data_IF_505976227199
#
_entry.id   IF_505976227199
#
_cell.length_a   1.000
_cell.length_b   1.000
_cell.length_c   1.000
_cell.angle_alpha   90.00
_cell.angle_beta   90.00
_cell.angle_gamma   90.00
#
_symmetry.space_group_name_H-M   'P 1'
#
loop_
_entity.id
_entity.type
_entity.pdbx_description
1 polymer ?
#
# COMPACT_ATOMS: atom_id res chain seq x y z
N UNK A 1 -70.72 -20.33 -31.55
CA UNK A 1 -69.55 -19.49 -30.62
C UNK A 1 -68.98 -18.57 -31.24
N UNK A 2 -69.57 -16.95 -31.58
CA UNK A 2 -70.25 -16.22 -30.83
C UNK A 2 -69.75 -15.95 -29.80
N UNK A 3 -68.54 -14.76 -29.95
CA UNK A 3 -68.70 -13.71 -28.55
C UNK A 3 -67.88 -14.20 -27.54
N UNK A 4 -66.72 -13.46 -27.27
CA UNK A 4 -65.86 -12.37 -25.89
C UNK A 4 -64.53 -12.20 -25.62
N UNK A 5 -63.63 -12.15 -26.70
CA UNK A 5 -62.70 -11.21 -26.82
C UNK A 5 -62.89 -10.58 -27.67
N UNK A 6 -63.18 -9.70 -28.04
CA UNK A 6 -62.99 -8.42 -29.13
C UNK A 6 -63.54 -7.40 -28.48
N UNK A 7 -64.18 -7.46 -27.20
CA UNK A 7 -64.84 -6.03 -26.08
C UNK A 7 -64.21 -5.64 -25.01
N UNK A 8 -63.11 -5.37 -25.29
CA UNK A 8 -62.26 -4.33 -24.22
C UNK A 8 -61.10 -3.54 -24.70
N UNK A 9 -61.16 -3.58 -25.76
CA UNK A 9 -60.82 -2.10 -26.73
C UNK A 9 -62.04 -1.31 -27.53
N UNK A 10 -61.98 0.02 -27.33
CA UNK A 10 -62.98 1.13 -27.48
C UNK A 10 -64.58 1.34 -26.57
N UNK A 11 -64.37 2.23 -25.62
CA UNK A 11 -64.93 3.13 -25.06
C UNK A 11 -64.96 3.23 -23.53
N UNK A 12 -64.03 4.37 -23.74
CA UNK A 12 -64.91 5.81 -22.78
C UNK A 12 -63.78 6.87 -23.54
N UNK A 13 -63.92 7.48 -24.73
CA UNK A 13 -63.07 8.89 -24.68
C UNK A 13 -64.49 10.16 -24.60
N UNK A 14 -63.93 11.15 -23.40
CA UNK A 14 -64.57 11.96 -22.62
C UNK A 14 -63.76 12.56 -21.57
N UNK A 15 -63.51 13.49 -21.23
CA UNK A 15 -63.64 15.18 -22.20
C UNK A 15 -61.94 15.61 -21.68
N UNK A 16 -61.72 16.00 -21.91
CA UNK A 16 -61.37 17.79 -22.55
C UNK A 16 -61.22 18.58 -21.98
N UNK A 17 -60.97 19.74 -21.85
CA UNK A 17 -60.33 20.94 -21.40
C UNK A 17 -59.62 21.08 -19.87
N UNK A 18 -59.25 21.71 -19.10
CA UNK A 18 -58.82 22.94 -19.38
C UNK A 18 -57.14 23.32 -19.23
N UNK A 19 -56.22 23.93 -19.94
CA UNK A 19 -56.01 25.74 -19.69
C UNK A 19 -55.55 26.55 -18.70
N UNK A 20 -54.38 25.95 -18.24
CA UNK A 20 -53.43 27.85 -17.72
C UNK A 20 -52.50 27.12 -16.53
N UNK A 21 -51.14 28.20 -16.86
CA UNK A 21 -50.75 28.68 -17.16
C UNK A 21 -49.47 29.55 -16.69
N UNK A 22 -48.27 29.51 -16.77
CA UNK A 22 -47.33 30.14 -15.59
C UNK A 22 -47.71 30.57 -15.30
N UNK A 23 -47.25 30.88 -13.82
CA UNK A 23 -46.06 31.93 -12.88
C UNK A 23 -45.07 31.43 -12.28
N UNK A 24 -43.79 31.46 -12.46
CA UNK A 24 -43.26 32.82 -12.07
C UNK A 24 -43.32 32.77 -10.30
N UNK A 25 -41.92 32.91 -9.45
CA UNK A 25 -41.69 33.62 -8.89
C UNK A 25 -41.33 33.01 -7.24
N UNK A 26 -40.78 33.71 -6.84
CA UNK A 26 -39.91 34.07 -5.24
C UNK A 26 -39.95 33.17 -4.25
N UNK A 27 -39.04 32.82 -3.32
CA UNK A 27 -37.67 33.61 -2.87
C UNK A 27 -36.85 32.51 -1.82
N UNK A 28 -35.55 33.12 -1.96
CA UNK A 28 -34.47 32.42 -1.46
C UNK A 28 -34.53 33.06 0.24
N UNK A 29 -34.47 31.99 0.41
CA UNK A 29 -33.93 31.95 2.39
C UNK A 29 -32.85 30.86 2.23
N UNK A 30 -31.50 31.89 2.74
CA UNK A 30 -30.71 31.20 3.37
C UNK A 30 -31.05 30.26 4.66
N UNK A 31 -29.96 29.43 4.86
CA UNK A 31 -29.62 28.60 6.31
C UNK A 31 -28.21 28.13 6.21
N UNK A 32 -27.13 28.87 5.83
CA UNK A 32 -25.58 28.55 6.17
C UNK A 32 -25.93 27.19 6.95
N UNK A 33 -25.62 26.14 6.74
CA UNK A 33 -25.12 25.17 7.96
C UNK A 33 -23.89 25.10 7.40
N UNK A 34 -23.07 25.65 8.09
CA UNK A 34 -21.90 25.77 8.73
C UNK A 34 -21.86 24.83 9.48
N UNK A 35 -21.48 23.40 9.84
CA UNK A 35 -21.53 22.45 11.07
C UNK A 35 -20.38 21.71 10.47
N UNK A 36 -19.50 22.40 11.14
CA UNK A 36 -18.43 21.00 11.60
C UNK A 36 -18.52 20.11 10.97
N UNK A 37 -17.78 19.72 9.40
CA UNK A 37 -17.40 18.34 9.51
C UNK A 37 -15.64 18.05 10.04
N UNK A 38 -16.11 17.08 10.98
CA UNK A 38 -14.85 16.57 11.55
C UNK A 38 -13.97 16.58 10.66
N UNK A 39 -12.93 17.20 10.49
CA UNK A 39 -11.77 16.85 9.67
C UNK A 39 -11.51 15.20 9.90
N UNK A 40 -11.66 14.56 8.66
CA UNK A 40 -11.85 13.38 8.92
C UNK A 40 -9.86 12.97 9.24
N UNK A 41 -9.16 13.29 9.85
CA UNK A 41 -8.22 12.68 9.80
C UNK A 41 -8.00 11.32 9.58
N UNK A 42 -7.77 11.10 8.13
CA UNK A 42 -7.34 10.18 7.54
C UNK A 42 -6.24 9.53 8.46
N UNK A 43 -7.10 8.55 9.73
CA UNK A 43 -5.90 8.13 10.48
C UNK A 43 -5.07 6.82 9.68
N UNK A 44 -3.53 6.87 9.51
CA UNK A 44 -3.00 6.12 8.89
C UNK A 44 -3.49 4.44 8.80
N UNK A 45 -3.89 4.16 7.30
CA UNK A 45 -4.29 2.96 7.46
C UNK A 45 -3.24 2.10 8.15
N UNK A 46 -3.73 1.17 8.52
CA UNK A 46 -2.85 -0.10 9.33
C UNK A 46 -2.54 -0.96 8.16
N UNK A 47 -1.55 -2.04 8.39
CA UNK A 47 -1.16 -2.57 7.52
C UNK A 47 -2.22 -3.41 7.25
N UNK A 48 -2.26 -4.15 6.27
CA UNK A 48 -3.59 -5.07 5.88
C UNK A 48 -3.36 -6.73 6.24
N UNK A 49 -4.23 -7.16 6.47
CA UNK A 49 -4.31 -8.84 7.00
C UNK A 49 -3.94 -9.76 6.22
N UNK A 50 -3.86 -9.24 4.65
CA UNK A 50 -3.20 -10.02 3.80
C UNK A 50 -1.67 -9.76 3.10
N UNK A 51 -1.13 -8.54 3.58
CA UNK A 51 -0.25 -8.11 3.87
C UNK A 51 0.67 -8.58 5.14
N UNK A 52 0.32 -8.80 6.25
CA UNK A 52 0.40 -9.96 7.15
C UNK A 52 0.85 -10.85 7.34
N UNK A 53 0.05 -11.64 6.52
CA UNK A 53 -0.02 -12.49 6.08
C UNK A 53 0.88 -13.13 5.23
N UNK A 54 1.53 -12.40 4.33
CA UNK A 54 2.56 -12.36 3.27
C UNK A 54 3.97 -12.63 4.05
N UNK A 55 4.43 -11.43 4.96
CA UNK A 55 5.03 -11.44 5.94
C UNK A 55 5.60 -13.00 6.59
N UNK A 56 4.63 -13.09 7.04
CA UNK A 56 4.53 -14.62 7.78
C UNK A 56 4.56 -15.86 7.18
N UNK A 57 4.28 -16.12 6.26
CA UNK A 57 4.57 -17.08 5.28
C UNK A 57 5.47 -17.80 5.60
N UNK A 58 5.81 -19.51 6.17
CA UNK A 58 6.85 -20.04 6.02
C UNK A 58 7.41 -19.95 7.24
N UNK A 59 7.14 -18.94 8.34
CA UNK A 59 6.92 -19.21 9.96
C UNK A 59 6.44 -19.69 10.60
N UNK A 60 6.70 -20.41 11.86
CA UNK A 60 6.00 -21.24 13.10
C UNK A 60 4.87 -20.17 13.80
N UNK A 61 6.00 -18.70 14.23
CA UNK A 61 5.35 -17.77 15.15
C UNK A 61 4.85 -16.80 13.85
N UNK A 62 3.96 -16.27 14.08
CA UNK A 62 3.38 -14.93 13.46
C UNK A 62 3.57 -13.87 13.71
N UNK A 63 4.35 -12.59 13.64
CA UNK A 63 4.35 -11.56 14.09
C UNK A 63 3.33 -10.76 13.63
N UNK A 64 3.48 -9.71 14.08
CA UNK A 64 2.55 -8.40 13.97
C UNK A 64 3.31 -7.04 14.21
N UNK A 65 3.06 -5.62 13.73
CA UNK A 65 3.06 -4.83 14.55
C UNK A 65 3.33 -4.44 15.61
N UNK A 66 4.31 -3.84 16.87
CA UNK A 66 4.10 -3.61 17.86
C UNK A 66 3.45 -2.65 18.10
N UNK A 67 1.91 -2.41 18.40
CA UNK A 67 1.37 -1.54 18.40
C UNK A 67 1.08 -0.17 19.41
N UNK A 68 2.19 -0.52 20.44
CA UNK A 68 2.69 0.59 21.29
C UNK A 68 3.75 1.75 20.59
N UNK A 69 4.75 0.91 19.55
CA UNK A 69 5.75 1.93 19.57
C UNK A 69 5.02 2.53 18.06
N UNK A 70 4.29 2.07 17.18
CA UNK A 70 3.27 2.29 16.36
C UNK A 70 2.54 3.64 16.97
N UNK A 71 1.92 3.63 18.19
CA UNK A 71 1.13 4.68 18.49
C UNK A 71 1.89 6.02 18.81
N UNK A 72 3.51 5.39 19.37
CA UNK A 72 4.46 6.53 19.72
C UNK A 72 4.70 7.15 18.32
N UNK A 73 5.28 6.12 17.44
CA UNK A 73 5.34 6.80 16.00
C UNK A 73 4.11 8.05 15.51
N UNK A 74 3.14 7.36 15.79
CA UNK A 74 1.48 8.42 15.32
C UNK A 74 1.80 9.97 16.02
N UNK A 75 1.84 9.93 17.16
CA UNK A 75 2.02 10.97 18.21
C UNK A 75 3.20 11.98 18.03
N UNK A 76 4.25 11.59 17.09
CA UNK A 76 5.97 12.13 16.83
C UNK A 76 5.10 12.83 15.05
N UNK A 77 4.67 11.93 14.53
CA UNK A 77 4.19 12.18 12.66
C UNK A 77 3.15 13.19 12.55
N UNK A 78 2.36 13.37 13.88
CA UNK A 78 1.39 14.62 13.74
C UNK A 78 2.38 15.63 13.94
N UNK A 79 3.09 15.67 14.81
CA UNK A 79 3.51 16.80 15.11
C UNK A 79 5.07 17.39 13.90
N UNK A 80 5.64 16.51 12.72
CA UNK A 80 6.68 16.79 12.34
C UNK A 80 5.90 17.70 10.74
N UNK A 81 6.01 19.15 10.83
CA UNK A 81 5.71 20.16 9.66
C UNK A 81 6.35 19.50 8.64
N UNK A 82 6.25 19.57 7.61
CA UNK A 82 6.46 19.26 6.30
C UNK A 82 7.28 20.53 5.79
N UNK A 83 8.69 20.28 6.38
CA UNK A 83 9.30 21.93 5.72
C UNK A 83 9.94 22.08 4.56
N UNK A 84 9.82 21.13 3.39
CA UNK A 84 9.80 21.28 2.19
C UNK A 84 8.37 20.57 1.52
N UNK A 85 7.61 20.55 0.66
CA UNK A 85 6.88 20.27 0.13
C UNK A 85 7.75 19.34 -1.00
N UNK A 86 7.45 18.11 -1.54
CA UNK A 86 8.03 17.74 -2.53
C UNK A 86 7.68 18.18 -3.71
N UNK A 87 8.33 18.77 -4.78
CA UNK A 87 8.13 19.39 -6.15
C UNK A 87 7.51 18.62 -7.22
N UNK A 88 7.34 17.42 -6.82
CA UNK A 88 6.21 16.29 -7.51
C UNK A 88 6.07 15.01 -6.74
N UNK A 89 4.82 14.56 -6.55
CA UNK A 89 4.51 12.89 -6.05
C UNK A 89 5.99 12.35 -6.14
N UNK A 90 5.86 11.58 -5.08
CA UNK A 90 6.99 10.82 -4.47
C UNK A 90 6.80 9.23 -4.34
N UNK A 91 6.99 8.46 -5.02
CA UNK A 91 7.07 6.82 -4.88
C UNK A 91 8.38 5.89 -4.24
N UNK A 92 7.47 5.67 -3.23
CA UNK A 92 8.86 4.95 -2.28
C UNK A 92 8.27 3.34 -2.39
N UNK A 93 9.52 2.51 -2.85
CA UNK A 93 9.38 0.95 -2.52
C UNK A 93 9.90 0.66 -0.90
N UNK A 94 8.80 0.53 0.15
CA UNK A 94 8.76 -0.04 1.49
C UNK A 94 9.31 -1.65 1.07
N UNK A 95 10.52 -2.49 1.10
CA UNK A 95 10.90 -4.03 1.25
C UNK A 95 11.54 -4.24 2.15
N UNK A 96 10.42 -5.18 2.91
CA UNK A 96 10.34 -5.68 4.47
C UNK A 96 11.13 -6.97 4.42
N UNK A 97 12.22 -7.39 4.29
CA UNK A 97 12.85 -9.18 4.30
C UNK A 97 13.96 -9.27 5.41
N UNK A 98 13.43 -9.87 6.76
CA UNK A 98 14.65 -10.52 7.60
C UNK A 98 14.53 -11.75 7.90
N UNK A 99 14.99 -12.31 8.22
CA UNK A 99 15.82 -13.81 8.04
C UNK A 99 16.28 -13.65 9.82
N UNK A 100 15.19 -14.60 10.83
CA UNK A 100 15.42 -14.60 12.58
C UNK A 100 14.98 -13.61 12.82
N UNK A 101 14.95 -13.62 13.98
CA UNK A 101 14.49 -13.04 15.41
C UNK A 101 13.81 -11.50 14.95
N UNK A 102 14.96 -10.86 14.24
CA UNK A 102 14.90 -9.15 13.69
C UNK A 102 13.52 -8.76 13.38
N UNK A 103 12.76 -9.95 12.73
CA UNK A 103 11.44 -10.27 11.74
C UNK A 103 10.22 -8.82 12.94
N UNK A 104 9.95 -9.09 13.93
CA UNK A 104 8.71 -8.00 14.44
C UNK A 104 9.83 -6.42 14.54
N UNK A 105 11.01 -5.86 15.05
CA UNK A 105 10.81 -4.78 14.48
C UNK A 105 11.12 -4.36 12.57
N UNK A 106 10.80 -4.96 12.05
CA UNK A 106 11.05 -5.18 10.53
C UNK A 106 9.42 -4.73 10.68
N UNK A 107 7.83 -5.18 11.16
CA UNK A 107 6.87 -5.31 10.28
C UNK A 107 6.98 -3.89 11.26
N UNK A 108 7.19 -3.62 12.53
CA UNK A 108 6.98 -2.27 13.28
C UNK A 108 7.42 -1.03 12.49
N UNK A 109 9.01 -1.62 11.46
CA UNK A 109 9.30 -0.43 10.62
C UNK A 109 8.33 -0.15 9.61
N UNK A 110 7.96 -1.23 9.00
CA UNK A 110 7.54 -0.73 7.54
C UNK A 110 6.21 0.02 7.88
N UNK A 111 5.20 -0.01 8.69
CA UNK A 111 4.17 0.12 9.62
C UNK A 111 3.92 1.92 10.05
N UNK A 112 5.62 1.82 10.44
CA UNK A 112 5.94 3.93 10.79
C UNK A 112 6.39 4.28 9.51
N UNK A 113 7.11 3.45 8.76
CA UNK A 113 7.40 4.16 7.41
C UNK A 113 5.82 4.74 6.34
N UNK A 114 5.19 3.43 6.52
CA UNK A 114 3.98 3.92 5.49
C UNK A 114 2.96 4.74 6.07
N UNK A 115 3.13 4.96 7.74
CA UNK A 115 2.43 6.09 7.97
C UNK A 115 3.27 7.42 8.29
N UNK A 116 4.44 7.43 7.87
CA UNK A 116 4.86 8.50 7.64
C UNK A 116 4.73 9.27 6.15
N UNK A 117 4.71 8.37 5.24
CA UNK A 117 4.14 8.61 3.73
C UNK A 117 2.83 9.39 4.25
N UNK A 118 2.18 8.30 4.72
CA UNK A 118 0.26 9.10 4.40
C UNK A 118 0.56 9.92 4.93
N UNK A 119 0.61 10.52 6.65
CA UNK A 119 0.57 11.55 7.40
C UNK A 119 0.66 12.60 6.64
N UNK A 120 2.85 12.75 6.13
CA UNK A 120 3.29 14.16 5.99
C UNK A 120 3.06 14.62 4.93
N UNK A 121 2.52 13.14 3.74
CA UNK A 121 2.38 13.68 2.15
C UNK A 121 3.73 14.12 1.94
N UNK A 122 4.84 13.34 2.24
CA UNK A 122 6.21 13.27 1.53
C UNK A 122 6.12 12.41 0.50
N UNK A 123 5.54 11.12 0.31
CA UNK A 123 5.68 10.18 -0.60
C UNK A 123 4.38 9.43 -0.42
N UNK A 124 4.52 8.97 -1.32
CA UNK A 124 3.39 7.23 -1.50
C UNK A 124 4.39 5.80 -1.69
N UNK A 125 3.49 5.14 -0.37
CA UNK A 125 4.23 4.07 0.02
C UNK A 125 3.90 3.25 -0.81
N UNK A 126 4.38 2.23 -1.59
CA UNK A 126 4.49 0.68 -1.68
C UNK A 126 5.01 -0.07 -1.54
N UNK A 127 4.40 -1.16 -0.73
CA UNK A 127 4.82 -2.66 0.31
C UNK A 127 4.84 -3.36 -0.34
N UNK A 128 5.69 -4.14 -0.95
CA UNK A 128 5.28 -5.28 -1.54
C UNK A 128 6.79 -6.33 -1.12
N UNK A 129 6.65 -7.45 -1.51
CA UNK A 129 7.59 -8.63 -1.55
C UNK A 129 8.22 -9.36 -2.83
N UNK A 130 7.37 -8.73 -3.64
CA UNK A 130 7.74 -9.40 -4.74
C UNK A 130 8.87 -8.70 -5.68
N UNK A 131 9.70 -9.43 -5.85
CA UNK A 131 11.35 -9.49 -6.41
C UNK A 131 11.00 -9.11 -7.69
N UNK A 132 10.24 -9.02 -8.73
CA UNK A 132 9.70 -8.16 -10.05
C UNK A 132 10.11 -6.29 -9.72
N UNK A 133 10.02 -6.09 -8.44
CA UNK A 133 10.26 -4.89 -8.23
C UNK A 133 11.33 -4.52 -8.41
N UNK A 134 12.34 -5.67 -8.49
CA UNK A 134 13.91 -4.89 -8.28
C UNK A 134 14.53 -5.45 -9.90
N UNK A 135 13.75 -5.39 -10.80
CA UNK A 135 13.79 -5.10 -12.50
C UNK A 135 13.95 -4.26 -12.52
N UNK A 136 15.14 -3.63 -13.80
CA UNK A 136 15.46 -2.30 -13.75
C UNK A 136 14.21 -1.65 -14.28
N UNK A 137 13.43 -1.69 -15.39
CA UNK A 137 12.17 -1.62 -15.59
C UNK A 137 11.51 -0.89 -14.21
N UNK A 138 11.14 -1.99 -13.86
CA UNK A 138 9.94 -1.77 -12.36
C UNK A 138 10.98 -0.57 -11.46
N UNK A 139 11.89 -0.66 -11.38
CA UNK A 139 13.01 0.15 -10.11
C UNK A 139 12.72 1.57 -10.66
N UNK A 140 12.58 1.91 -11.85
CA UNK A 140 12.66 3.49 -12.44
C UNK A 140 11.01 4.14 -12.10
N UNK A 141 10.40 3.21 -11.70
CA UNK A 141 9.05 3.95 -10.77
C UNK A 141 9.05 4.40 -9.64
N UNK A 142 10.57 4.14 -9.17
CA UNK A 142 10.31 4.45 -7.46
C UNK A 142 11.31 5.73 -7.33
N UNK A 143 11.50 6.65 -6.63
CA UNK A 143 12.22 7.41 -6.41
C UNK A 143 12.91 7.19 -5.27
N UNK A 144 12.62 6.13 -4.14
CA UNK A 144 13.34 6.03 -3.29
C UNK A 144 13.12 4.18 -2.61
N UNK A 145 14.06 2.76 -2.56
CA UNK A 145 14.04 1.73 -2.04
C UNK A 145 14.15 2.05 -0.50
N UNK A 146 13.29 1.28 0.34
CA UNK A 146 13.56 1.23 1.84
C UNK A 146 13.88 -0.13 2.31
N UNK A 147 14.69 -0.44 2.87
CA UNK A 147 15.42 -1.99 3.77
C UNK A 147 15.12 -1.24 5.12
N UNK A 148 13.83 -1.55 5.63
CA UNK A 148 13.61 -1.25 7.04
C UNK A 148 13.77 -2.20 7.90
N UNK A 149 14.76 -2.39 8.62
CA UNK A 149 15.57 -3.18 9.22
C UNK A 149 15.70 -4.85 9.16
N UNK A 150 15.87 -4.94 7.45
CA UNK A 150 15.81 -5.64 6.64
C UNK A 150 17.04 -6.92 7.04
N UNK A 151 17.28 -7.96 7.30
CA UNK A 151 18.37 -8.83 7.37
C UNK A 151 18.73 -9.92 6.25
N UNK A 152 20.04 -10.59 6.22
CA UNK A 152 20.34 -11.48 5.41
C UNK A 152 19.80 -11.45 3.90
N UNK A 153 20.02 -12.68 3.57
CA UNK A 153 19.59 -13.16 1.98
C UNK A 153 18.13 -12.40 1.66
N UNK A 154 17.82 -10.76 1.52
CA UNK A 154 16.71 -10.19 0.80
C UNK A 154 16.11 -10.83 -0.21
N UNK A 155 16.48 -11.78 -1.19
CA UNK A 155 16.36 -11.57 -2.80
C UNK A 155 16.11 -13.41 -3.35
N UNK A 156 16.40 -14.08 -1.79
CA UNK A 156 16.07 -15.32 -1.73
C UNK A 156 14.97 -16.04 -1.08
N UNK A 157 13.79 -17.20 -2.12
CA UNK A 157 12.72 -17.64 -1.23
C UNK A 157 12.53 -19.15 -0.74
N UNK A 158 12.28 -19.77 0.23
CA UNK A 158 11.67 -19.16 1.06
C UNK A 158 12.78 -18.60 2.18
N UNK A 159 11.69 -17.15 2.49
CA UNK A 159 12.89 -16.32 3.94
C UNK A 159 13.17 -16.94 4.86
N UNK A 160 12.51 -18.31 5.45
CA UNK A 160 12.85 -19.08 6.58
C UNK A 160 14.08 -20.58 6.14
N UNK A 161 15.06 -20.03 6.89
CA UNK A 161 16.45 -20.20 6.48
C UNK A 161 16.38 -22.00 6.29
N UNK A 162 15.88 -22.41 7.35
CA UNK A 162 15.74 -24.36 7.50
C UNK A 162 15.08 -24.25 6.40
N UNK A 163 13.60 -24.05 5.91
CA UNK A 163 13.24 -24.61 4.15
C UNK A 163 14.27 -24.38 3.40
N UNK A 164 15.04 -23.03 3.37
CA UNK A 164 15.51 -23.20 1.84
C UNK A 164 16.61 -23.99 1.86
N UNK A 165 17.36 -24.59 3.14
CA UNK A 165 18.59 -25.11 3.20
C UNK A 165 17.80 -26.40 2.77
N UNK A 166 16.78 -26.56 2.90
CA UNK A 166 15.99 -28.30 1.91
C UNK A 166 15.69 -28.47 0.74
N UNK A 167 15.85 -27.19 -0.06
CA UNK A 167 15.61 -27.00 -1.45
C UNK A 167 16.88 -27.88 -2.17
N UNK A 168 16.51 -28.31 -3.47
CA UNK A 168 17.32 -28.69 -4.00
C UNK A 168 18.37 -28.00 -4.30
N UNK A 169 19.84 -28.44 -4.51
CA UNK A 169 20.92 -27.59 -4.84
C UNK A 169 21.31 -26.88 -6.05
N UNK A 170 20.50 -26.88 -6.82
CA UNK A 170 20.51 -26.62 -8.35
C UNK A 170 19.35 -25.13 -8.21
N UNK A 171 18.25 -25.53 -7.14
CA UNK A 171 17.22 -24.10 -6.74
C UNK A 171 17.76 -23.61 -6.37
N UNK A 172 18.64 -23.43 -5.71
CA UNK A 172 19.60 -23.06 -4.58
C UNK A 172 20.27 -22.36 -5.16
N UNK A 173 21.04 -23.04 -6.02
CA UNK A 173 21.50 -22.37 -7.02
C UNK A 173 21.21 -21.17 -7.86
N UNK A 174 20.05 -21.36 -8.68
CA UNK A 174 19.56 -20.39 -9.72
C UNK A 174 19.17 -19.59 -8.71
N UNK A 175 18.19 -19.51 -7.79
CA UNK A 175 18.07 -18.75 -6.50
C UNK A 175 18.96 -17.83 -6.40
N UNK A 176 20.71 -18.04 -6.03
CA UNK A 176 21.79 -17.25 -5.32
C UNK A 176 22.04 -16.27 -6.82
N UNK A 177 21.92 -17.02 -7.90
CA UNK A 177 22.35 -16.33 -9.10
C UNK A 177 21.51 -15.41 -9.63
N UNK A 178 20.29 -15.53 -9.51
CA UNK A 178 18.84 -14.60 -9.40
C UNK A 178 19.49 -13.40 -8.47
N UNK A 179 19.64 -13.73 -7.32
CA UNK A 179 19.68 -12.76 -6.09
C UNK A 179 20.57 -12.01 -6.60
N UNK A 180 22.08 -12.36 -6.80
CA UNK A 180 23.05 -11.47 -7.66
C UNK A 180 22.67 -10.33 -8.43
N UNK A 181 21.85 -11.36 -9.17
CA UNK A 181 21.37 -10.44 -10.41
C UNK A 181 20.45 -9.05 -9.49
N UNK A 182 19.48 -9.24 -8.97
CA UNK A 182 18.52 -8.29 -8.39
C UNK A 182 19.21 -7.17 -7.37
N UNK A 183 20.30 -7.49 -6.65
CA UNK A 183 21.25 -6.98 -5.97
C UNK A 183 21.92 -6.04 -7.13
N UNK A 184 22.51 -6.82 -7.99
CA UNK A 184 23.20 -5.46 -9.12
C UNK A 184 22.25 -4.40 -9.82
N UNK A 185 21.16 -4.69 -9.88
CA UNK A 185 20.38 -4.12 -10.50
C UNK A 185 19.73 -2.42 -9.45
N UNK A 186 19.90 -3.13 -8.51
CA UNK A 186 19.12 -2.03 -6.92
C UNK A 186 20.88 -1.41 -7.10
N UNK A 187 22.37 -1.56 -7.37
CA UNK A 187 23.54 -1.08 -7.06
C UNK A 187 23.33 0.05 -8.24
N UNK A 188 23.07 -0.37 -9.44
CA UNK A 188 23.18 -0.10 -10.39
C UNK A 188 21.72 1.50 -10.26
N UNK A 189 20.78 1.09 -9.68
CA UNK A 189 19.77 2.30 -9.79
C UNK A 189 19.94 3.00 -8.89
N UNK A 190 20.49 2.60 -7.73
CA UNK A 190 21.59 3.79 -6.25
C UNK A 190 21.90 4.82 -7.58
N UNK A 191 23.17 3.95 -8.01
CA UNK A 191 24.75 4.67 -8.83
C UNK A 191 24.08 5.46 -10.44
N UNK A 192 22.54 5.25 -10.21
CA UNK A 192 22.03 6.25 -11.47
C UNK A 192 20.97 7.37 -10.56
N UNK A 193 20.99 7.68 -9.68
CA UNK A 193 20.42 9.03 -8.83
C UNK A 193 19.43 8.30 -7.90
N UNK A 194 18.87 6.97 -7.78
CA UNK A 194 18.24 6.05 -7.14
C UNK A 194 18.14 6.37 -6.00
N UNK A 195 17.38 6.46 -4.80
CA UNK A 195 17.15 6.70 -3.99
C UNK A 195 17.35 5.52 -2.68
N UNK A 196 18.22 5.52 -1.72
CA UNK A 196 18.57 4.15 -1.25
C UNK A 196 18.36 4.76 0.67
N UNK A 197 17.38 4.00 1.44
CA UNK A 197 17.21 3.98 2.78
C UNK A 197 17.33 2.43 3.11
N UNK A 198 18.64 2.10 4.22
CA UNK A 198 18.45 0.90 5.01
C UNK A 198 18.37 1.30 6.32
N UNK A 199 17.39 0.58 7.44
CA UNK A 199 17.31 0.77 8.68
C UNK A 199 18.38 -0.49 8.91
N UNK A 200 19.06 0.24 10.59
CA UNK A 200 19.76 -0.99 11.16
C UNK A 200 20.27 -2.38 10.46
N UNK A 201 19.19 -3.43 10.77
CA UNK A 201 20.25 -4.60 10.18
C UNK A 201 19.97 -4.38 8.52
N UNK A 202 19.41 -3.42 8.36
CA UNK A 202 19.84 -3.47 6.12
C UNK A 202 21.08 -3.80 6.23
N UNK A 203 21.97 -2.95 6.87
CA UNK A 203 23.72 -3.32 6.75
C UNK A 203 23.97 -4.42 6.82
N UNK A 204 23.39 -5.44 7.06
CA UNK A 204 23.73 -6.70 7.13
C UNK A 204 22.87 -7.96 6.23
N UNK A 205 22.52 -6.75 4.97
CA UNK A 205 21.93 -7.81 4.06
C UNK A 205 22.77 -8.22 3.21
N UNK A 206 22.60 -9.20 2.04
CA UNK A 206 22.99 -9.63 1.43
C UNK A 206 24.38 -10.83 1.49
N UNK A 207 24.08 -11.28 2.85
CA UNK A 207 24.86 -12.09 3.48
C UNK A 207 24.80 -13.31 2.75
N UNK A 208 25.90 -13.94 1.40
CA UNK A 208 26.16 -14.74 1.06
C UNK A 208 26.33 -15.85 1.72
N UNK A 209 25.15 -16.64 1.52
CA UNK A 209 24.71 -17.84 2.71
C UNK A 209 26.25 -18.85 2.91
N UNK A 210 26.84 -18.97 3.65
CA UNK A 210 27.73 -20.49 3.85
C UNK A 210 26.28 -21.13 4.97
#
# INVERSE_FOLDING_TARGET
MAESSVKKMLRTRKRAADFKSMKHTLILTSLIMALSTPCFTLKATELSEELIQEFNVGFDKAIRPNTEFVAKAQEIVETIPLKVKPNQKRKVLIYGISWGPHRIGMLTAVETLKMIGDETGAYESVISLDLANFEPEALKQFDAVIFPNSTGDVFVRPVAKNVFKELPKDEQQKQLANAQRLANNLVEYVENGGGFLGTHGATDCNKKIP
#
